data_IF_351010528010
#
_entry.id   IF_351010528010
#
_cell.length_a   1.000
_cell.length_b   1.000
_cell.length_c   1.000
_cell.angle_alpha   90.00
_cell.angle_beta   90.00
_cell.angle_gamma   90.00
#
_symmetry.space_group_name_H-M   'P 1'
#
loop_
_entity.id
_entity.type
_entity.pdbx_description
1 polymer ?
#
# COMPACT_ATOMS: atom_id res chain seq x y z
N UNK A 1 -11.28 2.73 -17.28
CA UNK A 1 -10.69 2.13 -18.08
C UNK A 1 -9.06 2.08 -17.58
N UNK A 2 -8.50 1.50 -17.59
CA UNK A 2 -6.82 1.64 -17.24
C UNK A 2 -5.73 2.01 -18.51
N UNK A 3 -4.72 2.57 -18.12
CA UNK A 3 -3.79 2.71 -19.18
C UNK A 3 -2.60 2.23 -19.03
N UNK A 4 -1.96 1.12 -19.71
CA UNK A 4 -0.98 0.75 -19.24
C UNK A 4 0.43 2.04 -19.86
N UNK A 5 1.46 1.75 -18.45
CA UNK A 5 2.83 2.41 -18.96
C UNK A 5 3.34 2.29 -19.99
N UNK A 6 4.04 3.32 -20.94
CA UNK A 6 4.54 3.26 -22.33
C UNK A 6 5.54 2.31 -22.54
N UNK A 7 6.56 2.77 -21.27
CA UNK A 7 7.88 2.08 -20.32
C UNK A 7 7.88 0.56 -19.99
N UNK A 8 6.75 0.96 -19.01
CA UNK A 8 7.51 -1.17 -18.55
C UNK A 8 5.51 -1.66 -18.62
N UNK A 9 4.40 -1.21 -18.95
CA UNK A 9 3.61 -2.06 -19.42
C UNK A 9 2.59 -2.10 -18.41
N UNK A 10 3.19 -1.79 -16.66
CA UNK A 10 2.09 -1.73 -15.51
C UNK A 10 1.09 -0.76 -16.28
N UNK A 11 -0.38 -1.47 -15.73
CA UNK A 11 -1.48 -1.13 -15.98
C UNK A 11 -1.58 0.05 -14.51
N UNK A 12 -2.17 1.36 -15.20
CA UNK A 12 -3.02 2.27 -14.04
C UNK A 12 -4.56 2.42 -14.94
N UNK A 13 -4.73 3.22 -13.18
CA UNK A 13 -6.24 2.59 -13.19
C UNK A 13 -7.17 4.07 -14.35
N UNK A 14 -6.60 5.73 -14.07
CA UNK A 14 -6.45 6.14 -14.89
C UNK A 14 -5.44 7.45 -15.87
N UNK A 15 -5.34 8.33 -16.71
CA UNK A 15 -4.56 8.92 -16.96
C UNK A 15 -3.67 9.56 -16.08
N UNK A 16 -4.35 10.33 -14.93
CA UNK A 16 -3.57 10.72 -13.79
C UNK A 16 -2.15 9.94 -13.13
N UNK A 17 -3.09 8.77 -12.73
CA UNK A 17 -2.05 7.71 -12.15
C UNK A 17 -1.09 7.53 -13.21
N UNK A 18 -1.21 7.39 -14.43
CA UNK A 18 -0.34 7.42 -15.31
C UNK A 18 0.58 8.29 -14.98
N UNK A 19 0.04 9.32 -15.24
CA UNK A 19 1.36 10.81 -15.58
C UNK A 19 1.81 10.55 -13.89
N UNK A 20 1.62 10.54 -13.06
CA UNK A 20 2.18 10.68 -11.16
C UNK A 20 2.98 9.10 -11.70
N UNK A 21 2.76 8.14 -12.10
CA UNK A 21 3.99 6.75 -11.90
C UNK A 21 4.67 7.44 -12.54
N UNK A 22 4.80 7.75 -14.00
CA UNK A 22 5.95 7.92 -15.34
C UNK A 22 6.58 9.13 -14.24
N UNK A 23 6.41 9.97 -13.84
CA UNK A 23 6.94 11.36 -13.22
C UNK A 23 7.96 10.74 -11.88
N UNK A 24 7.00 10.24 -11.35
CA UNK A 24 7.54 9.80 -9.82
C UNK A 24 8.73 8.90 -10.11
N UNK A 25 8.34 7.80 -10.83
CA UNK A 25 9.06 6.67 -10.94
C UNK A 25 10.29 7.20 -11.72
N UNK A 26 10.39 9.03 -12.97
CA UNK A 26 11.42 8.91 -13.48
C UNK A 26 12.22 9.90 -12.17
N UNK A 27 11.43 10.56 -11.25
CA UNK A 27 12.44 11.10 -10.22
C UNK A 27 13.36 10.50 -9.17
N UNK A 28 12.43 9.33 -8.75
CA UNK A 28 13.31 8.35 -7.61
C UNK A 28 13.97 7.89 -8.03
N UNK A 29 13.85 6.79 -9.57
CA UNK A 29 15.04 6.46 -9.75
C UNK A 29 15.80 6.34 -11.05
N UNK A 30 15.81 7.55 -12.36
CA UNK A 30 16.50 8.34 -13.03
C UNK A 30 16.50 7.09 -14.12
N UNK A 31 15.62 6.62 -15.04
CA UNK A 31 15.61 5.45 -15.53
C UNK A 31 14.93 5.52 -16.81
N UNK A 32 13.98 4.26 -17.64
CA UNK A 32 14.06 4.52 -19.21
C UNK A 32 12.84 5.80 -18.89
N UNK A 33 11.46 6.24 -17.76
CA UNK A 33 10.75 7.11 -17.28
C UNK A 33 11.06 8.18 -17.73
N UNK A 34 12.30 8.15 -17.30
CA UNK A 34 12.94 9.68 -17.05
C UNK A 34 13.26 10.60 -18.77
N UNK A 35 14.15 9.34 -19.58
CA UNK A 35 14.45 9.28 -20.56
C UNK A 35 13.12 9.48 -21.42
N UNK A 36 11.97 8.59 -21.09
CA UNK A 36 10.96 8.74 -22.07
C UNK A 36 10.34 9.57 -22.25
N UNK A 37 10.26 10.72 -20.88
CA UNK A 37 9.45 12.16 -20.45
C UNK A 37 10.13 13.27 -21.11
N UNK A 38 11.84 12.87 -21.29
CA UNK A 38 12.26 14.24 -21.62
C UNK A 38 12.07 13.97 -23.18
N UNK A 39 11.66 12.92 -24.03
CA UNK A 39 11.29 13.02 -25.49
C UNK A 39 10.06 13.53 -25.56
N UNK A 40 8.99 13.15 -24.80
CA UNK A 40 7.39 12.79 -25.21
C UNK A 40 6.72 14.04 -24.22
N UNK A 41 7.12 14.79 -23.12
CA UNK A 41 6.96 15.76 -22.63
C UNK A 41 8.31 17.15 -21.86
N UNK A 42 8.75 17.70 -22.68
CA UNK A 42 9.80 18.22 -22.25
C UNK A 42 8.92 19.48 -21.36
N UNK A 43 9.57 19.20 -20.00
CA UNK A 43 8.83 20.31 -19.23
C UNK A 43 8.18 19.75 -18.17
N UNK A 44 8.19 18.08 -18.45
CA UNK A 44 7.60 17.20 -16.91
C UNK A 44 7.99 17.25 -15.97
N UNK A 45 9.35 18.31 -15.33
CA UNK A 45 9.94 18.32 -14.13
C UNK A 45 8.71 19.63 -13.41
N UNK A 46 8.36 20.61 -13.73
CA UNK A 46 7.53 21.47 -13.77
C UNK A 46 5.93 21.37 -13.87
N UNK A 47 5.28 20.29 -14.61
CA UNK A 47 4.15 20.38 -14.89
C UNK A 47 3.36 19.01 -14.03
N UNK A 48 2.32 19.28 -13.32
CA UNK A 48 1.15 18.41 -12.64
C UNK A 48 0.78 17.37 -13.40
N UNK A 49 0.49 16.39 -12.67
CA UNK A 49 -0.28 15.32 -13.39
C UNK A 49 -1.82 15.36 -13.95
N UNK A 50 -1.99 16.88 -13.88
CA UNK A 50 -3.06 16.62 -15.18
C UNK A 50 -2.59 17.44 -15.95
N UNK A 51 -1.53 18.27 -16.10
CA UNK A 51 -1.16 18.89 -17.09
C UNK A 51 -0.64 17.21 -18.23
N UNK A 52 0.39 16.78 -17.51
CA UNK A 52 0.73 15.39 -17.99
C UNK A 52 -0.34 14.69 -18.47
N UNK A 53 -1.17 14.15 -18.27
CA UNK A 53 -2.01 13.05 -18.07
C UNK A 53 -2.62 13.03 -19.54
N UNK A 54 -2.87 14.31 -20.49
CA UNK A 54 -3.39 14.59 -22.00
C UNK A 54 -2.59 13.66 -22.88
N UNK A 55 -0.99 14.50 -22.17
CA UNK A 55 0.44 14.20 -23.27
C UNK A 55 0.51 12.56 -22.88
N UNK A 56 0.33 11.68 -21.97
CA UNK A 56 1.00 10.62 -21.98
C UNK A 56 0.20 9.61 -22.24
N UNK A 57 -1.61 10.27 -22.02
CA UNK A 57 -2.49 9.08 -22.64
C UNK A 57 -2.20 8.51 -24.01
N UNK A 58 -2.07 10.06 -25.20
CA UNK A 58 -1.83 9.73 -26.55
C UNK A 58 -1.25 8.58 -27.00
N UNK A 59 0.06 7.97 -26.38
CA UNK A 59 0.98 6.86 -26.16
C UNK A 59 1.01 5.88 -25.73
N UNK A 60 -0.33 5.93 -24.54
CA UNK A 60 -0.95 4.83 -24.12
C UNK A 60 -1.43 3.56 -24.05
N UNK A 61 -1.92 2.60 -23.94
CA UNK A 61 -2.39 1.64 -24.98
C UNK A 61 -3.48 1.39 -23.36
N UNK A 62 -5.03 1.74 -23.96
CA UNK A 62 -6.04 0.94 -23.07
C UNK A 62 -5.48 -0.64 -21.96
N UNK A 63 -5.70 -0.46 -20.98
CA UNK A 63 -5.53 -1.94 -19.79
C UNK A 63 -7.12 -1.97 -18.73
N UNK A 64 -6.89 -3.66 -18.52
CA UNK A 64 -7.54 -3.15 -17.73
C UNK A 64 -7.29 -3.03 -16.41
N UNK A 65 -7.55 -2.24 -15.55
CA UNK A 65 -7.15 -2.07 -14.09
C UNK A 65 -7.54 -2.86 -13.29
N UNK A 66 -7.02 -4.44 -11.88
CA UNK A 66 -7.52 -4.67 -11.35
C UNK A 66 -7.91 -4.07 -10.06
N UNK A 67 -9.01 -3.64 -9.82
CA UNK A 67 -9.48 -2.29 -8.86
C UNK A 67 -9.90 -3.41 -7.10
N UNK A 68 -8.77 -4.57 -7.35
CA UNK A 68 -8.47 -5.20 -6.07
C UNK A 68 -8.70 -4.67 -4.25
N UNK A 69 -8.38 -3.24 -4.20
CA UNK A 69 -7.90 -2.78 -3.09
C UNK A 69 -8.76 -1.35 -2.35
N UNK A 70 -9.48 -1.46 -3.04
CA UNK A 70 -10.18 0.09 -2.03
C UNK A 70 -11.78 -0.56 -0.78
N UNK A 71 -11.78 -1.68 -1.63
CA UNK A 71 -13.10 -2.31 -0.39
C UNK A 71 -12.84 -3.90 0.30
N UNK A 72 -11.36 -4.14 -0.13
CA UNK A 72 -11.34 -5.40 0.47
C UNK A 72 -10.05 -5.15 2.13
N UNK A 73 -10.22 -4.45 2.85
CA UNK A 73 -10.71 -4.87 4.05
C UNK A 73 -12.31 -5.07 4.39
N UNK A 74 -12.38 -6.80 4.07
CA UNK A 74 -13.39 -7.35 4.75
C UNK A 74 -13.28 -7.26 6.06
N UNK A 75 -14.66 -6.17 6.98
CA UNK A 75 -14.75 -6.58 8.14
C UNK A 75 -15.08 -8.05 8.67
N UNK A 76 -14.36 -9.28 8.65
CA UNK A 76 -13.74 -10.33 9.11
C UNK A 76 -14.47 -11.35 7.82
N UNK A 77 -13.80 -11.78 6.84
CA UNK A 77 -13.95 -12.88 5.92
C UNK A 77 -13.14 -13.08 5.02
N UNK A 78 -11.86 -13.92 5.67
CA UNK A 78 -11.80 -15.71 5.22
C UNK A 78 -10.90 -15.98 4.40
N UNK A 79 -9.75 -15.94 4.31
CA UNK A 79 -8.72 -16.44 3.60
C UNK A 79 -8.38 -17.59 4.34
N UNK A 80 -9.06 -18.76 3.75
CA UNK A 80 -8.97 -20.23 4.04
C UNK A 80 -8.36 -21.29 3.03
N UNK A 81 -7.19 -21.13 3.36
CA UNK A 81 -5.98 -22.24 2.83
C UNK A 81 -6.34 -23.48 3.18
N UNK A 82 -6.97 -24.23 2.62
CA UNK A 82 -7.23 -26.03 3.28
C UNK A 82 -5.71 -26.30 3.23
N UNK A 83 -5.66 -26.52 5.19
CA UNK A 83 -4.84 -27.52 5.54
C UNK A 83 -5.63 -28.12 6.57
N UNK A 84 -6.31 -29.37 6.96
CA UNK A 84 -6.71 -30.18 7.96
C UNK A 84 -5.77 -29.68 9.40
N UNK A 85 -6.95 -29.47 10.09
CA UNK A 85 -6.81 -29.91 11.92
C UNK A 85 -7.71 -28.37 12.29
N UNK A 86 -8.97 -29.08 12.82
CA UNK A 86 -9.97 -28.27 13.55
C UNK A 86 -9.71 -27.20 15.00
N UNK A 87 -10.15 -26.10 14.11
CA UNK A 87 -11.21 -25.56 15.39
C UNK A 87 -11.58 -24.16 14.27
N UNK A 88 -12.90 -23.79 14.60
CA UNK A 88 -13.96 -23.16 14.67
C UNK A 88 -13.46 -21.95 14.69
N UNK A 89 -13.39 -20.44 13.79
CA UNK A 89 -13.25 -19.08 14.50
C UNK A 89 -14.34 -19.01 14.85
N UNK A 90 -14.95 -18.76 15.98
CA UNK A 90 -15.78 -18.25 16.78
C UNK A 90 -15.75 -16.37 16.80
N UNK A 91 -15.87 -15.93 15.85
CA UNK A 91 -16.07 -14.24 15.90
C UNK A 91 -16.29 -13.54 17.76
N UNK A 92 -15.39 -14.12 18.86
CA UNK A 92 -16.26 -13.57 20.13
C UNK A 92 -14.92 -12.75 20.16
N UNK A 93 -14.97 -11.51 20.44
CA UNK A 93 -13.78 -11.11 20.95
C UNK A 93 -12.77 -11.56 21.86
N UNK A 94 -11.48 -11.94 21.89
CA UNK A 94 -10.35 -12.65 22.52
C UNK A 94 -10.66 -12.38 23.73
N UNK A 95 -11.52 -13.10 24.65
CA UNK A 95 -11.49 -13.08 26.40
C UNK A 95 -10.28 -13.16 26.72
N UNK A 96 -9.28 -12.87 27.37
CA UNK A 96 -8.07 -12.89 27.46
C UNK A 96 -7.93 -13.92 29.02
N UNK A 97 -9.11 -13.80 29.45
CA UNK A 97 -9.32 -15.01 30.46
C UNK A 97 -9.53 -16.76 29.52
N UNK A 98 -9.45 -16.76 28.40
CA UNK A 98 -9.33 -18.10 27.65
C UNK A 98 -7.59 -18.54 27.34
N UNK A 99 -7.02 -17.30 27.25
CA UNK A 99 -5.35 -17.66 26.45
C UNK A 99 -4.79 -18.45 27.74
N UNK A 100 -4.30 -19.31 27.61
CA UNK A 100 -3.46 -20.29 28.25
C UNK A 100 -2.53 -19.76 28.96
N UNK A 101 -1.93 -19.79 30.19
CA UNK A 101 -1.03 -19.28 31.45
C UNK A 101 -0.05 -18.55 30.36
N UNK A 102 0.81 -19.42 29.75
CA UNK A 102 2.04 -19.06 29.26
C UNK A 102 1.24 -17.25 28.11
N UNK A 103 0.59 -17.76 27.68
CA UNK A 103 0.14 -16.35 26.48
C UNK A 103 -0.15 -15.12 27.70
N UNK A 104 -0.88 -15.56 28.45
CA UNK A 104 -0.90 -14.35 29.44
C UNK A 104 0.18 -13.69 30.22
N UNK A 105 0.74 -14.63 30.16
CA UNK A 105 2.47 -13.79 31.13
C UNK A 105 3.06 -13.15 30.05
N UNK A 106 2.95 -13.58 28.52
CA UNK A 106 3.51 -12.60 27.33
C UNK A 106 3.27 -11.43 27.37
N UNK A 107 1.44 -11.66 27.06
CA UNK A 107 0.74 -10.39 27.31
C UNK A 107 0.96 -9.40 28.21
N UNK A 108 0.95 -9.65 29.65
CA UNK A 108 1.43 -9.18 30.54
C UNK A 108 2.68 -8.58 30.31
N UNK A 109 4.08 -8.95 30.05
CA UNK A 109 5.46 -8.52 29.76
C UNK A 109 5.74 -7.47 28.98
N UNK A 110 5.03 -7.96 27.72
CA UNK A 110 4.52 -6.64 26.46
C UNK A 110 4.03 -5.56 27.35
N UNK A 111 2.89 -5.20 28.06
CA UNK A 111 1.89 -4.59 28.42
C UNK A 111 2.70 -3.64 30.43
N UNK A 112 3.59 -4.39 30.60
CA UNK A 112 4.62 -3.77 31.45
C UNK A 112 6.12 -2.81 30.23
N UNK A 113 6.48 -3.73 29.58
CA UNK A 113 7.80 -2.94 28.35
C UNK A 113 7.08 -1.85 28.07
N UNK A 114 5.63 -2.13 28.00
CA UNK A 114 4.77 0.13 27.12
C UNK A 114 5.20 0.61 27.78
N UNK A 115 4.61 0.32 29.17
CA UNK A 115 4.10 1.30 30.19
C UNK A 115 5.89 2.06 30.86
N UNK A 116 6.97 1.01 30.88
CA UNK A 116 8.18 1.78 31.22
C UNK A 116 8.82 2.34 30.03
N UNK A 117 8.18 2.02 28.91
CA UNK A 117 8.58 3.02 28.01
C UNK A 117 8.54 4.48 27.63
N UNK A 118 7.01 4.74 28.17
CA UNK A 118 6.22 5.73 28.37
C UNK A 118 6.45 6.47 29.64
N UNK A 119 6.65 5.91 31.05
CA UNK A 119 7.37 6.63 31.77
C UNK A 119 8.71 6.79 31.52
N UNK A 120 9.37 6.50 31.25
CA UNK A 120 10.96 6.43 30.56
C UNK A 120 10.60 8.05 29.54
N UNK A 121 9.74 8.13 28.70
CA UNK A 121 9.56 9.45 28.17
C UNK A 121 9.11 10.41 29.10
N UNK A 122 8.56 10.53 29.99
CA UNK A 122 7.79 11.21 30.44
C UNK A 122 8.80 11.89 31.67
N UNK A 123 9.47 11.39 31.93
CA UNK A 123 10.58 11.55 32.88
C UNK A 123 11.72 12.20 32.44
N UNK A 124 12.47 11.84 30.75
CA UNK A 124 13.03 12.06 29.89
C UNK A 124 12.52 13.46 29.55
N UNK A 125 11.62 14.23 29.62
CA UNK A 125 11.09 15.55 29.60
C UNK A 125 10.67 16.30 31.10
N UNK A 126 10.86 16.34 32.05
CA UNK A 126 11.48 17.10 33.18
C UNK A 126 12.17 17.55 33.49
#
# INVERSE_FOLDING_TARGET
MGHACPVCETPQRDAEHLANHLAFTAMLHGDAHEAWLDEHAPGWIEDGAAELAPVVVEYADEAEYDEVFEDTVPEGDGHGHAHEQGHAPTGAAFDAGDADGDTQRVLAEAREMTRAMLEDDDDTKS
#
